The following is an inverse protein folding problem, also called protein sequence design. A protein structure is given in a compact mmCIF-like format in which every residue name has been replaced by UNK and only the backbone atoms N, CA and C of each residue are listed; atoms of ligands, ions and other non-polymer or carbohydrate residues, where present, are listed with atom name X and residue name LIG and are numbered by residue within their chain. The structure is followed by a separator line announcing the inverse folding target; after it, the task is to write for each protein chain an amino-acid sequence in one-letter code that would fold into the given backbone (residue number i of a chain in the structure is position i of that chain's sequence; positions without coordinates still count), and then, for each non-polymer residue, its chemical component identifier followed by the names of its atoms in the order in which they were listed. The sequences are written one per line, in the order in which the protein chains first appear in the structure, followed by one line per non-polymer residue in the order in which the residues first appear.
data_IF_869599145342
#
_entry.id   IF_869599145342
#
_cell.length_a   1.000
_cell.length_b   1.000
_cell.length_c   1.000
_cell.angle_alpha   90.00
_cell.angle_beta   90.00
_cell.angle_gamma   90.00
#
_symmetry.space_group_name_H-M   'P 1'
#
loop_
_entity.id
_entity.type
_entity.pdbx_description
1 polymer ?
#
# COMPACT_ATOMS: atom_id res chain seq x y z
N UNK A 1 -9.32 -19.55 -16.01
CA UNK A 1 -9.47 -19.21 -15.03
C UNK A 1 -7.96 -18.72 -13.96
N UNK A 2 -7.66 -17.88 -13.57
CA UNK A 2 -6.79 -16.97 -12.73
C UNK A 2 -7.05 -17.19 -11.15
N UNK A 3 -6.23 -17.60 -10.28
CA UNK A 3 -6.05 -16.99 -8.71
C UNK A 3 -4.85 -15.93 -8.77
N UNK A 4 -4.91 -15.23 -7.83
CA UNK A 4 -4.26 -14.43 -7.50
C UNK A 4 -3.88 -14.53 -5.54
N UNK A 5 -2.54 -14.59 -5.37
CA UNK A 5 -2.40 -14.77 -4.03
C UNK A 5 -2.55 -13.23 -3.41
N UNK A 6 -3.18 -13.18 -2.30
CA UNK A 6 -3.19 -11.95 -1.55
C UNK A 6 -2.05 -12.17 -0.33
N UNK A 7 -1.46 -11.21 -0.33
CA UNK A 7 -0.34 -10.72 0.38
C UNK A 7 0.05 -9.62 0.91
N UNK A 8 0.86 -9.57 2.30
CA UNK A 8 1.41 -7.89 3.18
C UNK A 8 0.13 -7.34 3.44
N UNK A 9 0.54 -6.36 3.52
CA UNK A 9 -0.45 -5.43 4.33
C UNK A 9 -1.39 -4.78 3.52
N UNK A 10 -2.28 -3.75 3.75
CA UNK A 10 -3.62 -3.65 3.60
C UNK A 10 -2.62 -2.59 1.98
N UNK A 11 -1.88 -2.02 1.57
CA UNK A 11 -1.50 -1.23 0.48
C UNK A 11 -1.40 -2.10 -0.35
N UNK A 12 -0.18 -3.26 -0.41
CA UNK A 12 -0.28 -4.50 -1.18
C UNK A 12 -1.58 -5.37 -1.46
N UNK A 13 -2.78 -5.49 -0.44
CA UNK A 13 -4.08 -5.86 -0.86
C UNK A 13 -4.71 -5.16 -2.02
N UNK A 14 -4.27 -3.85 -2.16
CA UNK A 14 -5.12 -2.62 -2.88
C UNK A 14 -4.61 -3.05 -4.42
N UNK A 15 -3.23 -3.07 -4.57
CA UNK A 15 -2.88 -3.32 -5.28
C UNK A 15 -3.06 -4.90 -6.37
N UNK A 16 -3.30 -6.19 -5.54
CA UNK A 16 -3.48 -7.67 -5.61
C UNK A 16 -5.25 -7.19 -6.23
N UNK A 17 -5.47 -6.70 -5.75
CA UNK A 17 -7.43 -6.26 -5.88
C UNK A 17 -7.60 -5.61 -7.12
N UNK A 18 -6.73 -4.56 -7.36
CA UNK A 18 -6.32 -3.31 -8.15
C UNK A 18 -6.33 -4.73 -10.39
N UNK A 19 -5.33 -5.44 -9.60
CA UNK A 19 -5.10 -6.27 -10.85
C UNK A 19 -6.45 -7.11 -10.91
N UNK A 20 -6.95 -7.84 -9.75
CA UNK A 20 -8.37 -8.81 -10.38
C UNK A 20 -9.39 -7.78 -10.71
N UNK A 21 -9.64 -6.74 -10.67
CA UNK A 21 -10.56 -5.80 -11.26
C UNK A 21 -10.06 -5.91 -12.63
N UNK A 22 -8.70 -5.44 -13.20
CA UNK A 22 -8.17 -5.61 -14.32
C UNK A 22 -8.74 -6.90 -15.06
N UNK A 23 -7.86 -7.98 -14.41
CA UNK A 23 -8.56 -9.01 -15.00
C UNK A 23 -10.01 -9.35 -15.46
N UNK A 24 -10.41 -9.05 -14.28
CA UNK A 24 -12.26 -9.04 -14.31
C UNK A 24 -12.68 -8.00 -15.60
N UNK A 25 -12.24 -6.90 -15.91
CA UNK A 25 -12.17 -5.87 -16.78
C UNK A 25 -12.00 -6.73 -18.22
N UNK A 26 -10.86 -7.59 -18.61
CA UNK A 26 -10.84 -8.30 -19.63
C UNK A 26 -11.81 -9.44 -19.95
N UNK A 27 -12.74 -9.98 -18.88
CA UNK A 27 -13.65 -10.85 -19.40
C UNK A 27 -12.48 -12.13 -19.09
N UNK A 28 -11.75 -12.18 -17.68
CA UNK A 28 -11.54 -13.18 -17.41
C UNK A 28 -12.07 -13.59 -15.90
N UNK A 29 -11.75 -14.76 -16.31
CA UNK A 29 -12.14 -15.85 -14.34
C UNK A 29 -11.17 -15.77 -13.65
N UNK A 30 -11.81 -14.83 -12.51
CA UNK A 30 -10.31 -14.35 -11.53
C UNK A 30 -10.97 -14.93 -10.03
N UNK A 31 -10.58 -15.32 -9.39
CA UNK A 31 -10.93 -15.88 -8.07
C UNK A 31 -9.38 -15.27 -7.24
N UNK A 32 -9.51 -14.77 -5.81
CA UNK A 32 -8.70 -14.67 -4.88
C UNK A 32 -8.01 -15.65 -3.65
N UNK A 33 -7.14 -16.18 -3.80
CA UNK A 33 -6.47 -16.53 -2.50
C UNK A 33 -6.05 -15.64 -1.09
N UNK A 34 -6.99 -15.20 -0.41
CA UNK A 34 -7.40 -14.73 0.66
C UNK A 34 -6.93 -15.61 2.20
N UNK A 35 -6.54 -16.62 1.96
CA UNK A 35 -6.10 -17.62 3.08
C UNK A 35 -4.86 -18.38 3.34
N UNK A 36 -3.97 -18.31 1.83
CA UNK A 36 -2.94 -19.14 1.78
C UNK A 36 -1.79 -18.51 3.02
N UNK A 37 -2.11 -17.03 3.13
CA UNK A 37 -0.72 -16.49 3.56
C UNK A 37 -1.47 -15.77 4.93
N UNK A 38 -2.96 -15.92 4.96
CA UNK A 38 -3.44 -15.60 6.57
C UNK A 38 -3.97 -16.51 7.50
N UNK A 39 -3.54 -17.66 6.71
CA UNK A 39 -3.93 -19.10 8.04
C UNK A 39 -2.86 -19.32 8.56
N UNK A 40 -3.15 -19.15 10.24
CA UNK A 40 -2.43 -19.56 11.18
C UNK A 40 -1.17 -19.36 11.45
N UNK A 41 -0.71 -17.47 11.13
CA UNK A 41 0.21 -17.04 12.23
C UNK A 41 -0.16 -15.18 12.14
N UNK A 42 0.73 -14.65 12.81
CA UNK A 42 1.19 -13.01 12.75
C UNK A 42 1.02 -12.50 11.34
N UNK A 43 0.33 -13.11 10.42
CA UNK A 43 -0.23 -11.74 8.89
C UNK A 43 -1.00 -10.44 9.38
N UNK A 44 -0.35 -9.74 8.62
CA UNK A 44 -1.65 -8.18 9.06
C UNK A 44 -2.72 -8.80 8.21
N UNK A 45 -3.51 -7.71 8.97
CA UNK A 45 -4.91 -8.41 8.88
C UNK A 45 -5.41 -8.03 7.57
N UNK A 46 -6.86 -9.09 6.88
CA UNK A 46 -7.38 -9.06 5.66
C UNK A 46 -7.99 -7.35 5.71
N UNK A 47 -8.03 -6.93 5.12
CA UNK A 47 -8.44 -5.34 5.62
C UNK A 47 -9.33 -4.29 4.43
N UNK A 48 -9.17 -5.26 3.17
CA UNK A 48 -10.03 -4.46 2.06
C UNK A 48 -11.59 -4.47 2.50
N UNK A 49 -12.08 -5.60 3.73
CA UNK A 49 -13.19 -4.71 4.35
C UNK A 49 -13.60 -3.35 3.99
N UNK A 50 -13.02 -2.83 4.77
CA UNK A 50 -13.17 -1.02 4.85
C UNK A 50 -13.70 -0.29 3.50
N UNK A 51 -13.66 -1.07 2.65
CA UNK A 51 -14.10 -0.68 0.90
C UNK A 51 -15.36 -1.64 0.93
N UNK A 52 -15.88 -2.34 1.85
CA UNK A 52 -16.92 -2.84 1.65
C UNK A 52 -16.71 -3.88 0.10
N UNK A 53 -15.58 -4.02 -0.24
CA UNK A 53 -15.17 -5.25 -1.43
C UNK A 53 -15.23 -6.41 -0.95
N UNK A 54 -16.22 -7.14 -1.59
CA UNK A 54 -16.62 -8.53 -2.14
C UNK A 54 -15.74 -8.96 -3.00
N UNK A 55 -15.31 -9.73 -3.39
CA UNK A 55 -14.39 -10.60 -4.57
C UNK A 55 -14.41 -12.34 -4.31
N UNK A 56 -14.61 -12.93 -5.59
CA UNK A 56 -14.85 -14.70 -5.96
C UNK A 56 -13.11 -15.15 -5.05
N UNK A 57 -13.53 -16.15 -4.01
CA UNK A 57 -12.24 -16.87 -3.69
C UNK A 57 -12.09 -18.08 -3.89
N UNK A 58 -11.14 -18.04 -4.05
CA UNK A 58 -10.49 -19.90 -4.70
C UNK A 58 -10.86 -20.85 -3.74
N UNK A 59 -11.23 -21.74 -4.02
CA UNK A 59 -11.43 -22.95 -3.17
C UNK A 59 -9.83 -23.74 -2.58
N UNK A 60 -9.46 -24.34 -1.63
CA UNK A 60 -8.17 -25.21 -1.76
C UNK A 60 -7.83 -26.17 -2.81
N UNK A 61 -9.14 -26.54 -3.05
CA UNK A 61 -9.01 -27.85 -4.46
C UNK A 61 -8.52 -26.80 -5.72
N UNK A 62 -8.95 -25.53 -6.06
CA UNK A 62 -8.83 -24.93 -7.25
C UNK A 62 -7.27 -24.55 -7.04
N UNK A 63 -6.62 -24.51 -5.44
CA UNK A 63 -5.55 -24.03 -5.78
C UNK A 63 -4.80 -25.06 -5.76
N UNK A 64 -4.80 -26.47 -4.75
CA UNK A 64 -3.83 -27.80 -5.68
C UNK A 64 -4.06 -28.16 -6.62
N UNK A 65 -5.08 -27.40 -7.87
CA UNK A 65 -4.84 -28.10 -8.92
C UNK A 65 -3.84 -26.79 -9.66
N UNK A 66 -4.07 -25.90 -9.33
CA UNK A 66 -3.41 -24.36 -10.12
C UNK A 66 -1.36 -24.72 -9.26
N UNK A 67 -1.25 -24.95 -8.67
CA UNK A 67 0.18 -25.47 -7.77
C UNK A 67 0.55 -26.67 -7.84
N UNK A 68 -0.21 -27.70 -8.42
CA UNK A 68 -0.21 -29.19 -8.53
C UNK A 68 0.50 -29.71 -6.70
N UNK A 69 -0.81 -28.91 -6.06
CA UNK A 69 -0.44 -28.94 -4.81
C UNK A 69 -1.28 -30.66 -4.28
N UNK A 70 -1.62 -31.80 -4.30
CA UNK A 70 -2.32 -32.69 -4.23
C UNK A 70 -1.53 -33.55 -3.37
N UNK A 71 -1.98 -34.10 -2.48
CA UNK A 71 -0.90 -35.26 -1.82
C UNK A 71 -1.67 -35.90 -1.65
N UNK A 72 -2.13 -36.74 -2.12
CA UNK A 72 -2.83 -38.15 -2.23
C UNK A 72 -1.36 -38.92 -3.63
N UNK A 73 -1.05 -40.19 -2.96
CA UNK A 73 -0.43 -41.01 -3.14
C UNK A 73 -0.30 -41.05 -4.94
N UNK A 74 -1.50 -40.35 -5.76
CA UNK A 74 -1.35 -40.85 -7.30
C UNK A 74 -0.49 -39.64 -7.48
N UNK A 75 -1.18 -38.36 -7.48
CA UNK A 75 -0.16 -37.33 -7.58
C UNK A 75 1.08 -37.05 -7.23
N UNK A 76 1.79 -37.38 -5.93
CA UNK A 76 3.03 -38.04 -5.53
C UNK A 76 3.60 -38.58 -6.30
N UNK A 77 2.78 -39.84 -6.78
CA UNK A 77 3.76 -40.79 -7.84
C UNK A 77 3.99 -39.82 -9.14
N UNK A 78 2.66 -39.19 -9.39
CA UNK A 78 2.98 -38.72 -11.22
C UNK A 78 4.07 -37.92 -11.15
N UNK A 79 4.16 -36.51 -9.70
CA UNK A 79 5.21 -35.93 -9.72
C UNK A 79 6.88 -36.31 -9.52
N UNK A 80 6.71 -37.54 -8.90
CA UNK A 80 7.92 -38.08 -8.58
C UNK A 80 8.38 -38.66 -10.31
N UNK A 81 7.47 -38.78 -10.79
CA UNK A 81 7.84 -39.42 -12.44
C UNK A 81 8.04 -38.40 -13.29
N UNK A 82 7.18 -37.43 -13.47
CA UNK A 82 6.82 -36.58 -14.57
C UNK A 82 7.28 -35.01 -14.24
N UNK A 83 7.57 -34.74 -12.50
CA UNK A 83 7.90 -33.78 -12.34
C UNK A 83 6.58 -32.96 -11.54
N UNK A 84 6.87 -31.72 -11.31
CA UNK A 84 5.46 -30.73 -11.11
C UNK A 84 5.23 -29.64 -12.08
N UNK A 85 3.56 -29.84 -12.32
CA UNK A 85 3.03 -29.19 -13.03
C UNK A 85 2.14 -28.29 -12.87
N UNK A 86 3.20 -27.13 -11.67
CA UNK A 86 2.54 -25.86 -11.43
C UNK A 86 2.10 -24.65 -12.84
N UNK A 87 1.32 -24.19 -12.39
CA UNK A 87 0.98 -22.66 -13.14
C UNK A 87 1.20 -21.60 -12.22
N UNK A 88 2.04 -21.74 -11.14
CA UNK A 88 2.84 -20.27 -10.28
C UNK A 88 3.51 -19.72 -11.49
N UNK A 89 2.88 -18.39 -11.10
CA UNK A 89 3.51 -17.36 -11.68
C UNK A 89 4.30 -16.47 -10.38
N UNK A 90 5.47 -16.21 -10.36
CA UNK A 90 5.94 -15.20 -9.33
C UNK A 90 6.43 -13.94 -10.09
N UNK A 91 5.89 -12.51 -9.28
CA UNK A 91 6.22 -11.18 -10.43
C UNK A 91 7.95 -11.34 -10.00
N UNK A 92 8.85 -11.14 -11.32
CA UNK A 92 9.83 -11.04 -11.29
C UNK A 92 10.61 -10.26 -10.77
N UNK A 93 10.25 -8.31 -11.28
CA UNK A 93 10.86 -7.40 -10.03
C UNK A 93 9.25 -6.57 -10.19
N UNK A 94 9.79 -5.56 -9.26
CA UNK A 94 8.65 -4.38 -9.05
C UNK A 94 8.16 -3.72 -10.05
N UNK A 95 8.26 -3.88 -11.41
CA UNK A 95 7.79 -2.88 -12.66
C UNK A 95 7.02 -3.98 -13.32
N UNK A 96 6.32 -2.94 -14.16
CA UNK A 96 5.25 -3.26 -14.95
C UNK A 96 5.51 -4.32 -15.90
N UNK A 97 4.77 -5.88 -16.02
CA UNK A 97 4.74 -6.79 -16.77
C UNK A 97 3.38 -7.28 -17.33
N UNK A 98 3.47 -6.90 -18.59
CA UNK A 98 2.42 -6.89 -19.63
C UNK A 98 2.06 -8.63 -20.09
N UNK A 99 2.84 -9.29 -19.87
CA UNK A 99 2.58 -10.55 -19.67
C UNK A 99 1.76 -11.16 -19.05
N UNK A 100 1.59 -10.59 -17.44
CA UNK A 100 0.86 -11.14 -16.42
C UNK A 100 -0.57 -10.92 -17.13
N UNK A 101 -0.96 -9.65 -17.48
CA UNK A 101 -2.59 -9.78 -18.29
C UNK A 101 -3.01 -10.80 -19.63
N UNK A 102 -1.71 -10.93 -19.97
CA UNK A 102 -2.29 -12.26 -20.97
C UNK A 102 -1.75 -13.92 -20.15
N UNK A 103 -1.54 -14.12 -19.16
CA UNK A 103 -1.69 -15.52 -18.40
C UNK A 103 -2.91 -15.42 -18.28
N UNK A 104 -3.21 -17.26 -18.51
CA UNK A 104 -4.78 -18.07 -18.52
C UNK A 104 -4.55 -19.16 -18.90
N UNK A 105 -4.43 -19.90 -18.31
CA UNK A 105 -4.47 -20.02 -16.63
C UNK A 105 -3.46 -19.99 -15.77
N UNK A 106 -3.43 -19.13 -14.72
CA UNK A 106 -2.24 -18.53 -13.92
C UNK A 106 -2.55 -19.01 -12.00
N UNK A 107 -1.77 -19.01 -11.70
CA UNK A 107 -1.40 -18.51 -9.87
C UNK A 107 -0.30 -17.44 -9.65
N UNK A 108 -1.60 -16.71 -9.66
CA UNK A 108 -0.07 -14.83 -9.34
C UNK A 108 0.28 -14.84 -8.31
N UNK A 109 2.00 -15.02 -7.56
CA UNK A 109 2.01 -14.54 -6.70
C UNK A 109 3.08 -13.12 -6.70
N UNK A 110 2.91 -12.17 -6.34
CA UNK A 110 3.60 -10.47 -5.92
C UNK A 110 2.58 -9.67 -5.44
N UNK A 111 3.15 -8.45 -5.53
CA UNK A 111 2.82 -7.20 -5.03
C UNK A 111 2.00 -6.03 -6.18
N UNK A 112 2.62 -6.28 -7.67
CA UNK A 112 2.15 -5.98 -8.97
C UNK A 112 2.02 -4.33 -8.62
N UNK A 113 2.87 -3.72 -7.77
CA UNK A 113 3.14 -2.12 -7.56
C UNK A 113 3.36 -1.32 -8.62
N UNK A 114 2.35 -1.09 -9.08
CA UNK A 114 2.22 -0.38 -10.90
C UNK A 114 0.77 0.10 -11.40
N UNK A 115 0.63 1.30 -11.16
CA UNK A 115 -0.82 1.62 -11.73
C UNK A 115 -1.14 1.44 -13.29
N UNK A 116 0.36 1.04 -14.05
CA UNK A 116 -0.12 0.56 -15.32
C UNK A 116 -0.83 -0.64 -15.43
N UNK A 117 -0.91 -1.55 -14.40
CA UNK A 117 -1.91 -2.52 -14.79
C UNK A 117 -3.18 -2.24 -14.69
N UNK A 118 -3.80 -0.85 -13.97
CA UNK A 118 -4.58 -0.87 -14.45
C UNK A 118 -5.71 0.83 -14.94
N UNK A 119 -4.69 1.10 -15.04
CA UNK A 119 -4.68 2.88 -15.56
C UNK A 119 -5.88 2.87 -16.75
N UNK A 120 -6.27 1.99 -17.40
CA UNK A 120 -7.51 1.94 -18.17
C UNK A 120 -8.81 1.99 -17.81
N UNK A 121 -8.52 1.43 -16.19
CA UNK A 121 -9.78 1.32 -15.62
C UNK A 121 -9.61 2.09 -13.82
N UNK A 122 -8.97 3.40 -13.97
CA UNK A 122 -8.47 3.61 -12.95
C UNK A 122 -9.84 4.69 -12.69
N UNK A 123 -10.87 5.04 -12.68
CA UNK A 123 -12.40 4.89 -12.44
C UNK A 123 -12.99 4.01 -11.72
N UNK A 124 -13.17 2.70 -12.39
CA UNK A 124 -13.29 1.61 -11.23
C UNK A 124 -12.21 1.58 -10.53
N UNK A 125 -11.46 1.49 -10.21
CA UNK A 125 -10.69 1.26 -8.73
C UNK A 125 -10.44 2.30 -7.89
N UNK A 126 -11.29 3.79 -8.41
CA UNK A 126 -11.32 4.82 -7.38
C UNK A 126 -12.29 4.41 -6.81
N UNK A 127 -13.53 3.96 -7.56
CA UNK A 127 -15.05 3.45 -6.77
C UNK A 127 -14.99 2.82 -6.09
N UNK A 128 -14.32 1.46 -6.10
CA UNK A 128 -13.80 0.19 -5.30
C UNK A 128 -13.18 0.53 -4.05
N UNK A 129 -12.52 1.73 -3.93
CA UNK A 129 -11.66 2.13 -3.00
C UNK A 129 -12.19 3.08 -2.61
N UNK A 130 -13.51 3.61 -2.50
CA UNK A 130 -14.53 4.74 -1.56
C UNK A 130 -14.69 3.43 -0.53
N UNK A 131 -14.22 4.04 1.27
CA UNK A 131 -14.37 4.16 2.25
C UNK A 131 -15.79 4.02 2.90
N UNK A 132 -16.60 2.61 3.56
CA UNK A 132 -17.53 1.98 3.41
C UNK A 132 -17.56 2.64 4.65
N UNK A 133 -19.00 2.69 5.05
CA UNK A 133 -19.81 3.13 6.82
C UNK A 133 -19.15 2.54 7.78
N UNK A 134 -18.90 1.05 7.17
CA UNK A 134 -18.20 -0.14 8.39
C UNK A 134 -16.49 0.06 8.45
N UNK A 135 -16.05 1.30 8.63
CA UNK A 135 -14.54 1.98 9.06
C UNK A 135 -15.23 2.27 10.66
N UNK A 136 -16.10 2.66 10.98
CA UNK A 136 -16.84 3.25 11.84
C UNK A 136 -17.10 2.06 13.24
N UNK A 137 -17.50 0.91 12.66
CA UNK A 137 -18.18 -0.03 13.42
C UNK A 137 -16.63 -0.74 14.12
N UNK A 138 -17.44 -1.03 15.59
CA UNK A 138 -16.42 -1.13 16.76
C UNK A 138 -15.06 -0.15 16.89
N UNK A 139 -15.22 0.74 17.11
CA UNK A 139 -14.59 1.63 17.15
C UNK A 139 -14.95 2.16 18.54
N UNK A 140 -13.77 2.29 18.87
CA UNK A 140 -13.86 3.24 20.33
C UNK A 140 -14.28 4.09 20.65
N UNK A 141 -15.28 4.79 21.50
CA UNK A 141 -15.76 6.47 21.65
C UNK A 141 -14.89 7.53 21.44
N UNK A 142 -13.53 7.08 22.26
CA UNK A 142 -12.88 7.72 22.65
C UNK A 142 -11.84 8.25 20.83
N UNK A 143 -11.56 7.27 20.89
CA UNK A 143 -10.50 6.79 19.21
C UNK A 143 -11.39 7.66 18.00
N UNK A 144 -12.47 7.60 17.72
CA UNK A 144 -13.54 7.84 17.42
C UNK A 144 -13.50 9.19 17.24
N UNK A 145 -13.68 10.20 18.13
CA UNK A 145 -13.55 11.37 18.71
C UNK A 145 -12.75 12.34 17.92
N UNK A 146 -11.53 11.57 18.30
CA UNK A 146 -9.96 11.49 17.85
C UNK A 146 -10.11 11.98 16.59
N UNK A 147 -10.36 10.82 16.00
CA UNK A 147 -10.00 10.69 14.35
C UNK A 147 -11.22 11.76 13.62
N UNK A 148 -12.34 12.05 14.34
CA UNK A 148 -13.61 13.07 13.99
C UNK A 148 -12.19 14.41 13.99
N UNK A 149 -11.74 14.40 15.14
CA UNK A 149 -11.02 15.81 15.13
C UNK A 149 -9.63 16.01 14.44
N UNK A 150 -9.27 14.91 14.05
CA UNK A 150 -8.05 15.21 12.59
C UNK A 150 -9.07 15.15 11.58
N UNK A 151 -9.81 14.62 11.05
CA UNK A 151 -10.70 14.91 9.89
C UNK A 151 -10.99 16.30 9.64
N UNK A 152 -11.76 17.02 11.16
CA UNK A 152 -11.74 18.45 11.01
C UNK A 152 -10.76 19.41 10.38
N UNK A 153 -9.50 19.11 11.55
CA UNK A 153 -8.27 19.91 10.91
C UNK A 153 -7.76 19.25 9.86
N UNK A 154 -7.65 18.27 9.16
CA UNK A 154 -6.92 18.16 7.64
C UNK A 154 -8.25 18.89 6.96
N UNK A 155 -9.32 18.66 6.82
CA UNK A 155 -10.30 19.82 6.12
C UNK A 155 -10.61 21.31 6.10
N UNK A 156 -9.77 22.20 7.35
CA UNK A 156 -10.10 23.10 7.12
C UNK A 156 -8.32 23.55 7.25
N UNK A 157 -7.35 22.60 7.50
CA UNK A 157 -5.93 22.98 6.93
C UNK A 157 -5.70 22.85 5.09
N UNK A 158 -4.58 23.82 5.09
CA UNK A 158 -3.00 23.34 3.77
C UNK A 158 -2.67 22.10 4.86
N UNK A 159 -3.45 20.47 4.35
CA UNK A 159 -3.21 19.73 4.97
C UNK A 159 -2.00 18.75 3.60
N UNK A 160 -1.18 18.36 4.60
CA UNK A 160 0.03 17.83 3.90
C UNK A 160 0.25 16.69 4.43
N UNK A 161 -0.12 14.96 4.31
CA UNK A 161 0.50 14.05 4.74
C UNK A 161 1.47 13.98 4.94
N UNK A 162 2.28 12.92 6.51
CA UNK A 162 3.74 12.54 6.01
C UNK A 162 3.73 11.38 6.62
N UNK A 163 4.01 10.46 5.92
CA UNK A 163 4.20 9.14 6.25
C UNK A 163 5.37 8.72 6.80
N UNK A 164 5.83 8.72 7.90
CA UNK A 164 7.18 8.08 8.59
C UNK A 164 7.02 6.26 8.78
N UNK A 165 7.77 5.30 7.61
CA UNK A 165 7.88 4.14 8.47
C UNK A 165 9.25 3.96 8.54
N UNK A 166 9.09 3.20 10.48
CA UNK A 166 10.05 2.66 10.48
C UNK A 166 9.70 1.27 11.23
N UNK A 167 10.08 0.60 12.05
CA UNK A 167 9.63 -0.34 12.68
C UNK A 167 10.54 -1.96 11.95
N UNK A 168 9.55 -2.41 11.07
CA UNK A 168 9.85 -3.63 10.22
C UNK A 168 10.44 -2.62 9.04
N UNK A 169 10.84 -2.18 8.67
CA UNK A 169 11.96 -1.44 7.75
C UNK A 169 13.62 -1.43 7.97
N UNK A 170 13.56 -1.28 9.61
CA UNK A 170 15.04 -1.10 10.51
C UNK A 170 15.47 -2.64 10.03
N UNK A 171 14.75 -3.65 10.25
CA UNK A 171 14.64 -4.73 9.98
C UNK A 171 15.08 -6.02 8.59
N UNK A 172 14.97 -5.55 7.63
CA UNK A 172 15.47 -5.48 6.03
C UNK A 172 16.13 -4.10 5.98
N UNK A 173 17.22 -3.81 6.25
CA UNK A 173 17.92 -2.44 6.02
C UNK A 173 18.46 -2.57 4.14
N UNK A 174 18.75 -4.18 3.90
CA UNK A 174 19.07 -4.09 2.13
C UNK A 174 17.90 -3.79 1.49
N UNK A 175 16.87 -4.14 1.84
CA UNK A 175 15.48 -4.00 0.89
C UNK A 175 15.23 -2.33 1.09
N UNK A 176 14.80 -1.93 2.57
CA UNK A 176 14.01 -0.38 2.81
C UNK A 176 15.22 0.94 3.44
N UNK A 177 16.28 0.13 3.83
CA UNK A 177 17.39 1.06 4.96
C UNK A 177 17.66 1.93 3.81
N UNK A 178 18.29 3.58 4.70
CA UNK A 178 18.45 4.40 4.14
C UNK A 178 18.10 5.13 2.59
N UNK A 179 16.56 5.25 2.81
CA UNK A 179 15.74 5.45 1.53
C UNK A 179 15.29 6.53 2.38
N UNK A 180 14.26 6.11 2.71
CA UNK A 180 13.78 7.56 3.44
C UNK A 180 14.28 7.88 4.81
N UNK A 181 15.59 9.00 4.55
CA UNK A 181 16.20 9.16 5.78
C UNK A 181 15.63 10.42 6.56
N UNK A 182 16.28 11.09 7.65
CA UNK A 182 15.89 12.50 8.03
C UNK A 182 16.12 13.61 7.46
N UNK A 183 17.34 13.69 6.37
CA UNK A 183 17.31 14.77 5.19
C UNK A 183 16.15 14.31 4.13
N UNK A 184 15.62 13.72 3.83
CA UNK A 184 14.62 13.26 2.80
C UNK A 184 13.71 13.98 3.15
N UNK A 185 13.09 13.54 4.94
CA UNK A 185 12.25 14.36 4.88
C UNK A 185 11.82 15.64 5.53
N UNK A 186 13.10 16.15 5.64
CA UNK A 186 13.19 17.94 5.78
C UNK A 186 13.62 18.02 4.49
N UNK A 187 14.06 17.98 3.41
CA UNK A 187 13.84 18.00 1.96
C UNK A 187 12.82 18.32 1.18
N UNK A 188 11.64 17.36 1.38
CA UNK A 188 10.31 17.64 1.42
C UNK A 188 9.33 18.39 2.19
N UNK A 189 9.72 18.34 3.10
CA UNK A 189 9.22 19.23 4.40
C UNK A 189 9.34 20.94 3.53
N UNK A 190 10.54 21.00 3.39
CA UNK A 190 11.28 22.38 2.83
C UNK A 190 10.66 22.59 1.44
N UNK A 191 10.54 21.59 0.48
CA UNK A 191 10.07 21.85 -1.08
C UNK A 191 8.94 22.35 -1.07
N UNK A 192 7.25 21.45 0.43
CA UNK A 192 6.31 21.79 0.71
C UNK A 192 5.97 23.44 0.85
N UNK A 193 6.68 23.66 2.12
CA UNK A 193 7.11 25.10 2.57
C UNK A 193 7.12 26.45 1.59
N UNK A 194 8.17 26.02 0.57
CA UNK A 194 8.20 27.12 -0.47
C UNK A 194 7.17 27.26 -0.85
N UNK A 195 5.81 26.65 -1.44
CA UNK A 195 5.02 26.78 -2.34
C UNK A 195 3.96 26.98 -1.76
N UNK A 196 4.00 26.27 0.06
CA UNK A 196 2.40 26.46 1.06
C UNK A 196 3.14 26.72 1.93
N UNK A 197 2.83 28.24 2.36
CA UNK A 197 3.41 28.51 3.41
C UNK A 197 2.74 28.39 4.54
N UNK A 198 1.60 28.32 4.58
CA UNK A 198 0.56 27.61 5.41
C UNK A 198 0.14 26.18 5.89
N UNK A 199 1.15 25.83 5.37
CA UNK A 199 0.83 23.69 5.22
C UNK A 199 1.11 23.33 6.49
N UNK A 200 0.25 22.71 7.06
CA UNK A 200 -0.19 21.76 8.43
C UNK A 200 0.15 20.56 7.53
N UNK A 201 1.46 19.79 8.36
CA UNK A 201 1.89 18.96 8.53
C UNK A 201 1.31 17.26 9.31
N UNK A 202 0.38 16.47 8.76
CA UNK A 202 -0.01 15.26 9.10
C UNK A 202 0.85 14.08 9.37
N UNK A 203 1.46 13.60 10.62
CA UNK A 203 2.47 12.88 10.79
C UNK A 203 1.99 11.54 10.45
N UNK A 204 1.82 10.68 10.24
CA UNK A 204 1.33 9.11 10.02
C UNK A 204 2.81 8.17 10.33
N UNK A 205 2.66 7.48 11.28
CA UNK A 205 3.93 6.80 11.07
C UNK A 205 3.48 5.49 12.16
N UNK A 206 4.32 4.40 12.15
CA UNK A 206 4.49 2.78 12.90
C UNK A 206 5.28 3.24 14.40
N UNK A 207 5.88 4.60 14.55
CA UNK A 207 7.20 4.79 15.43
C UNK A 207 6.77 6.01 16.42
N UNK A 208 5.76 6.24 17.00
CA UNK A 208 5.00 7.73 17.31
C UNK A 208 6.30 8.42 18.32
N UNK A 209 6.89 7.47 19.12
CA UNK A 209 7.99 8.19 19.66
C UNK A 209 8.90 8.91 19.42
N UNK A 210 9.78 8.16 18.01
CA UNK A 210 11.00 8.67 17.48
C UNK A 210 10.14 9.55 16.59
N UNK A 211 9.12 9.75 15.85
CA UNK A 211 8.09 10.95 15.52
C UNK A 211 8.14 11.86 16.02
N UNK A 212 7.67 12.18 17.23
CA UNK A 212 7.60 13.14 18.09
C UNK A 212 8.92 14.01 18.25
N UNK A 213 9.92 12.96 18.62
CA UNK A 213 10.95 13.31 19.10
C UNK A 213 11.83 14.16 17.77
N UNK A 214 11.77 13.67 16.52
CA UNK A 214 12.12 14.11 15.26
C UNK A 214 11.42 15.29 15.28
N UNK A 215 10.27 15.65 15.08
CA UNK A 215 9.83 16.87 14.91
C UNK A 215 9.95 17.67 15.57
N UNK A 216 10.48 17.60 17.47
CA UNK A 216 10.61 18.56 18.14
C UNK A 216 12.42 19.11 18.01
N UNK A 217 13.29 18.15 17.74
CA UNK A 217 14.30 18.26 17.78
C UNK A 217 15.23 19.13 16.28
N UNK A 218 14.09 19.13 14.67
CA UNK A 218 14.13 19.37 13.86
C UNK A 218 13.07 20.81 13.40
N UNK A 219 12.18 20.73 13.87
CA UNK A 219 10.93 22.09 13.76
C UNK A 219 10.34 22.29 15.05
N UNK A 220 11.54 22.09 16.19
CA UNK A 220 10.75 22.67 17.52
C UNK A 220 9.97 23.99 17.60
N UNK A 221 10.21 24.81 17.43
CA UNK A 221 10.26 26.07 16.86
C UNK A 221 8.92 26.65 15.96
N UNK A 222 8.01 25.60 15.16
CA UNK A 222 7.08 25.58 14.12
C UNK A 222 6.47 24.14 14.63
N UNK A 223 6.24 23.66 15.68
CA UNK A 223 6.14 22.19 16.24
C UNK A 223 4.43 22.17 16.00
N UNK A 224 4.27 23.49 16.07
CA UNK A 224 2.15 23.96 15.84
C UNK A 224 1.86 23.71 14.57
N UNK A 225 2.57 23.53 13.43
CA UNK A 225 2.56 22.71 11.91
C UNK A 225 2.57 21.46 12.03
N UNK A 226 3.03 20.47 13.17
CA UNK A 226 3.26 19.29 13.17
C UNK A 226 1.81 18.81 13.94
N UNK A 227 1.00 17.66 13.18
CA UNK A 227 -0.08 16.92 14.28
C UNK A 227 0.38 15.47 13.78
N UNK A 228 0.79 14.76 14.63
CA UNK A 228 0.73 13.48 15.06
C UNK A 228 -0.18 12.68 14.90
N UNK A 229 -0.55 11.79 14.23
CA UNK A 229 -1.38 11.24 14.16
C UNK A 229 -1.46 9.80 15.33
N UNK A 230 -2.38 9.21 16.01
CA UNK A 230 -2.13 8.55 17.07
C UNK A 230 -3.38 7.78 17.62
N UNK A 231 -3.24 6.28 17.90
CA UNK A 231 -4.34 5.71 17.95
C UNK A 231 -4.79 4.43 16.98
N UNK A 232 -4.47 5.00 15.72
CA UNK A 232 -4.28 4.32 14.46
C UNK A 232 -3.62 2.94 14.02
N UNK A 233 -2.63 2.37 15.01
CA UNK A 233 -1.89 1.13 14.51
C UNK A 233 -2.54 0.01 14.36
N UNK A 234 -1.56 -1.28 13.54
CA UNK A 234 -2.09 -2.43 14.05
C UNK A 234 -3.06 -2.29 13.23
N UNK A 235 -4.55 -3.44 13.54
CA UNK A 235 -5.77 -3.48 13.06
C UNK A 235 -6.84 -2.02 12.79
N UNK A 236 -6.05 -0.83 12.89
CA UNK A 236 -6.73 0.48 12.61
C UNK A 236 -6.32 1.01 11.50
N UNK A 237 -5.00 0.65 10.88
CA UNK A 237 -3.99 1.48 9.77
C UNK A 237 -5.20 2.05 9.02
N UNK A 238 -6.35 1.20 8.45
CA UNK A 238 -7.33 1.67 7.45
C UNK A 238 -7.79 3.46 7.87
N UNK A 239 -7.47 3.51 9.43
CA UNK A 239 -8.10 5.31 9.35
C UNK A 239 -6.77 5.85 9.41
N UNK A 240 -5.96 5.41 9.13
CA UNK A 240 -4.37 5.96 8.80
C UNK A 240 -4.70 6.37 6.87
N UNK A 241 -4.85 5.26 6.57
CA UNK A 241 -5.26 5.68 5.10
C UNK A 241 -6.64 6.72 4.57
N UNK A 242 -8.12 6.51 4.98
CA UNK A 242 -8.69 7.57 5.11
C UNK A 242 -7.79 8.85 5.43
N UNK A 243 -7.79 9.24 6.62
CA UNK A 243 -7.22 10.11 6.77
C UNK A 243 -6.00 11.14 5.95
N UNK A 244 -5.07 10.05 5.45
CA UNK A 244 -4.03 10.62 4.47
C UNK A 244 -4.76 10.68 3.22
N UNK A 245 -6.21 9.94 2.60
CA UNK A 245 -6.62 10.33 1.68
C UNK A 245 -7.19 11.73 1.07
N UNK A 246 -7.65 12.38 2.61
CA UNK A 246 -8.66 14.06 3.09
C UNK A 246 -7.39 14.30 2.66
N UNK A 247 -5.87 15.08 2.86
CA UNK A 247 -5.19 15.66 2.94
C UNK A 247 -5.18 15.89 1.51
N UNK A 248 -4.63 17.32 1.06
CA UNK A 248 -4.21 18.19 0.17
C UNK A 248 -3.07 17.61 -0.92
N UNK A 249 -1.66 17.53 0.01
CA UNK A 249 -0.65 16.95 -0.30
C UNK A 249 -0.10 16.39 0.05
N UNK A 250 0.94 15.36 -0.14
CA UNK A 250 1.76 13.74 0.62
C UNK A 250 3.88 14.23 0.53
N UNK A 251 3.85 13.71 1.39
CA UNK A 251 5.15 12.96 1.60
C UNK A 251 5.32 11.51 1.62
N UNK A 252 5.72 10.68 0.65
CA UNK A 252 5.11 9.49 1.21
C UNK A 252 6.52 8.69 1.72
N UNK A 253 6.87 8.03 2.06
CA UNK A 253 7.96 6.76 2.50
C UNK A 253 7.63 6.09 1.44
N UNK A 254 8.58 5.01 1.37
CA UNK A 254 8.58 3.61 0.44
C UNK A 254 7.73 3.15 0.27
N UNK A 255 6.28 3.70 0.88
CA UNK A 255 5.12 2.04 0.76
C UNK A 255 4.27 2.11 0.37
N UNK A 256 3.98 1.05 -0.35
CA UNK A 256 2.60 1.27 -0.81
C UNK A 256 1.22 1.48 -0.21
N UNK A 257 1.21 1.40 1.35
CA UNK A 257 0.41 2.17 1.80
C UNK A 257 0.04 3.48 2.06
N UNK A 258 1.00 4.34 2.07
CA UNK A 258 1.39 6.31 1.72
C UNK A 258 1.11 5.97 -0.07
N UNK A 259 1.49 5.45 -0.60
CA UNK A 259 1.11 5.45 -2.07
C UNK A 259 -0.55 5.27 -2.66
N UNK A 260 -1.19 4.65 -2.10
CA UNK A 260 -2.74 4.23 -1.78
C UNK A 260 -3.24 5.79 -1.49
N UNK A 261 -2.88 6.06 -0.33
CA UNK A 261 -3.24 7.34 0.72
C UNK A 261 -2.85 8.73 -0.45
N UNK A 262 -1.81 8.91 -1.19
CA UNK A 262 -2.28 9.50 -2.22
C UNK A 262 -2.71 9.18 -3.68
N UNK A 263 -2.86 8.45 -4.10
CA UNK A 263 -3.70 8.20 -5.46
C UNK A 263 -5.18 8.37 -4.94
N UNK A 264 -5.55 8.11 -4.05
CA UNK A 264 -7.02 7.96 -3.05
C UNK A 264 -7.49 9.61 -2.90
N UNK A 265 -6.72 10.10 -2.77
CA UNK A 265 -7.06 12.36 -2.58
C UNK A 265 -7.31 12.23 -4.48
N UNK A 266 -8.38 12.69 -4.43
CA UNK A 266 -8.99 13.01 -6.20
C UNK A 266 -8.24 14.34 -6.62
N UNK A 267 -7.56 15.40 -6.29
CA UNK A 267 -6.98 16.40 -6.73
C UNK A 267 -6.26 16.52 -7.79
N UNK A 268 -6.20 16.80 -8.56
CA UNK A 268 -5.38 16.81 -10.01
C UNK A 268 -4.43 17.78 -9.45
N UNK A 269 -4.34 18.92 -8.23
CA UNK A 269 -3.50 19.56 -8.04
C UNK A 269 -2.34 19.77 -6.58
N UNK A 270 -2.86 18.17 -6.43
CA UNK A 270 -1.73 17.61 -5.73
C UNK A 270 -0.33 17.28 -5.75
N UNK A 271 1.13 17.95 -4.70
CA UNK A 271 1.99 17.59 -4.66
C UNK A 271 2.05 16.44 -3.89
N UNK A 272 3.19 15.11 -4.70
CA UNK A 272 2.77 14.08 -4.09
C UNK A 272 4.88 13.75 -4.36
N UNK A 273 5.36 13.81 -3.01
CA UNK A 273 6.62 14.13 -3.33
C UNK A 273 6.88 12.20 -2.36
N UNK A 274 8.04 11.74 -2.59
CA UNK A 274 8.31 10.29 -2.63
C UNK A 274 10.04 10.40 -2.77
N UNK A 275 10.92 9.11 -2.42
CA UNK A 275 12.08 9.45 -2.28
C UNK A 275 12.39 8.86 -3.76
N UNK A 276 13.55 9.23 -4.43
CA UNK A 276 14.27 8.72 -5.51
C UNK A 276 14.48 7.61 -5.49
N UNK A 277 14.68 6.01 -4.58
CA UNK A 277 14.56 4.87 -4.88
C UNK A 277 13.40 4.45 -4.25
N UNK A 278 12.64 2.92 -4.36
CA UNK A 278 11.76 2.62 -3.61
C UNK A 278 12.13 1.42 -2.77
N UNK A 279 12.84 0.71 -3.35
CA UNK A 279 13.89 -0.26 -2.58
C UNK A 279 15.35 -0.17 -2.80
N UNK A 280 16.33 -0.93 -2.15
CA UNK A 280 17.45 -0.58 -1.94
C UNK A 280 18.29 -1.41 -3.51
N UNK A 281 17.92 -2.94 -3.34
CA UNK A 281 18.26 -3.69 -3.46
C UNK A 281 18.23 -3.93 -5.45
N UNK A 282 16.69 -3.39 -5.83
CA UNK A 282 16.04 -2.91 -6.86
C UNK A 282 15.41 -1.92 -7.98
N UNK A 283 15.87 -1.64 -9.19
CA UNK A 283 15.24 -0.66 -9.56
C UNK A 283 14.03 -1.07 -10.03
N UNK A 284 12.78 0.01 -9.03
CA UNK A 284 11.18 0.55 -9.47
C UNK A 284 10.99 1.20 -9.75
N UNK A 285 11.16 1.09 -11.21
CA UNK A 285 10.36 2.91 -11.79
C UNK A 285 8.82 3.02 -12.25
N UNK A 286 8.04 1.95 -12.20
CA UNK A 286 6.84 1.94 -12.49
C UNK A 286 5.75 1.80 -11.12
N UNK A 287 6.37 2.16 -10.72
CA UNK A 287 5.82 2.56 -8.70
C UNK A 287 5.30 3.78 -9.17
N UNK A 288 6.12 4.72 -9.84
CA UNK A 288 5.95 6.25 -9.50
C UNK A 288 5.16 6.70 -10.87
N UNK A 289 4.21 6.85 -10.04
CA UNK A 289 3.29 7.80 -10.82
C UNK A 289 3.56 9.00 -11.95
N UNK A 290 3.17 9.36 -13.10
CA UNK A 290 4.05 10.55 -13.66
C UNK A 290 3.55 11.66 -12.92
N UNK A 291 3.00 12.27 -11.89
CA UNK A 291 2.82 13.50 -10.97
C UNK A 291 3.89 13.38 -9.67
N UNK A 292 4.46 12.41 -9.72
CA UNK A 292 5.31 11.92 -8.39
C UNK A 292 6.59 12.81 -8.45
N UNK A 293 7.06 13.85 -7.52
CA UNK A 293 8.08 14.47 -7.33
C UNK A 293 9.23 13.81 -6.80
N UNK A 294 10.18 13.17 -7.13
CA UNK A 294 11.44 12.68 -6.76
C UNK A 294 12.50 13.39 -6.08
N UNK A 295 12.42 13.62 -4.58
CA UNK A 295 13.87 14.07 -3.96
C UNK A 295 14.74 13.32 -4.10
N UNK A 296 16.12 13.55 -5.09
CA UNK A 296 17.32 13.04 -5.10
C UNK A 296 18.29 13.18 -3.79
N UNK A 297 18.82 11.78 -3.81
CA UNK A 297 19.84 11.70 -2.64
C UNK A 297 21.24 12.75 -3.55
N UNK A 298 20.99 14.07 -2.70
CA UNK A 298 22.32 14.76 -3.28
C UNK A 298 23.68 13.91 -2.98
N UNK A 299 24.37 14.10 -4.22
CA UNK A 299 25.69 13.33 -3.63
C UNK A 299 25.99 13.87 -2.69
N UNK A 300 26.82 13.09 -1.63
CA UNK A 300 27.93 13.78 -0.45
C UNK A 300 29.12 13.88 -0.41
#
# INVERSE_FOLDING_TARGET
MIIIRMTGGLGNQMFQYALYLKLRAMGKEVKMDDFTEYEGREARPLSLWAFGIEYDRASREELCRMTDGFMDPVSRIRRKLFGRKSLEYMEKDCNFDPEILNRDPAYLTGYFQSEKYFADIEEKVRQAFCFSERIWEGIPTQLLERIRSYEQQIKTAMAVSVHIRRGDYLQNEEAYGGICTERYYKTAIEYVRKRQQDASFFVFTNDPDYAGEWILKNFGQEKERFVLIEGTQEKNGYLDLYLMSLCRHHILANSSFSWWGAYLNPSREKMVIVPHKWFGNQECRDIYMENMIRIAKEQS
#
